data_IF_859735770238
#
_entry.id   IF_859735770238
#
_cell.length_a   1.000
_cell.length_b   1.000
_cell.length_c   1.000
_cell.angle_alpha   90.00
_cell.angle_beta   90.00
_cell.angle_gamma   90.00
#
_symmetry.space_group_name_H-M   'P 1'
#
loop_
_entity.id
_entity.type
_entity.pdbx_description
1 polymer ?
#
# COMPACT_ATOMS: atom_id res chain seq x y z
N UNK A 1 2.33 14.69 -10.29
CA UNK A 1 0.95 13.87 -11.03
C UNK A 1 1.68 12.54 -11.40
N UNK A 2 0.58 11.83 -10.88
CA UNK A 2 0.72 9.78 -10.92
C UNK A 2 0.62 9.76 -12.75
N UNK A 3 1.23 9.86 -13.79
CA UNK A 3 1.38 9.47 -15.08
C UNK A 3 2.40 8.81 -15.70
N UNK A 4 2.36 7.98 -16.28
CA UNK A 4 3.95 7.67 -17.17
C UNK A 4 4.52 8.78 -17.48
N UNK A 5 5.85 9.20 -17.09
CA UNK A 5 6.89 10.42 -18.09
C UNK A 5 7.29 9.45 -19.15
N UNK A 6 7.12 8.17 -19.66
CA UNK A 6 7.91 7.67 -20.51
C UNK A 6 7.24 7.98 -21.86
N UNK A 7 7.97 8.76 -23.04
CA UNK A 7 7.18 8.85 -24.47
C UNK A 7 6.50 7.84 -25.29
N UNK A 8 5.71 8.10 -25.19
CA UNK A 8 5.01 6.96 -26.08
C UNK A 8 4.14 5.97 -25.25
N UNK A 9 4.02 6.43 -24.25
CA UNK A 9 3.15 5.72 -22.99
C UNK A 9 2.59 6.06 -21.82
N UNK A 10 2.27 7.44 -22.31
CA UNK A 10 1.34 8.20 -21.46
C UNK A 10 0.02 7.63 -21.26
N UNK A 11 -0.36 6.63 -22.28
CA UNK A 11 -1.96 6.00 -22.03
C UNK A 11 -1.67 4.70 -21.58
N UNK A 12 -0.51 4.85 -20.59
CA UNK A 12 -0.08 3.44 -19.84
C UNK A 12 -0.59 4.42 -18.52
N UNK A 13 -0.87 5.56 -17.92
CA UNK A 13 -0.90 5.83 -17.33
C UNK A 13 -1.83 5.00 -16.21
N UNK A 14 -1.99 4.40 -14.39
CA UNK A 14 -2.64 3.93 -14.13
C UNK A 14 -4.04 4.73 -13.66
N UNK A 15 -5.24 4.19 -13.41
CA UNK A 15 -6.34 4.52 -13.01
C UNK A 15 -5.82 4.89 -11.51
N UNK A 16 -7.10 6.65 -11.36
CA UNK A 16 -6.46 6.65 -10.25
C UNK A 16 -7.96 7.10 -9.16
N UNK A 17 -7.23 6.37 -7.65
CA UNK A 17 -8.36 6.56 -6.61
C UNK A 17 -8.09 6.89 -5.79
N UNK A 18 -8.96 7.90 -5.31
CA UNK A 18 -8.55 8.17 -3.59
C UNK A 18 -9.49 7.79 -2.61
N UNK A 19 -9.20 7.15 -1.53
CA UNK A 19 -9.39 7.14 -0.36
C UNK A 19 -10.15 8.25 0.65
N UNK A 20 -11.17 8.40 0.45
CA UNK A 20 -11.83 9.18 1.31
C UNK A 20 -13.04 9.99 1.48
N UNK A 21 -13.54 10.57 2.61
CA UNK A 21 -15.36 10.99 2.65
C UNK A 21 -15.67 11.93 1.79
N UNK A 22 -14.59 12.81 1.86
CA UNK A 22 -15.28 13.74 1.04
C UNK A 22 -15.64 13.28 -0.87
N UNK A 23 -15.49 14.80 -1.51
CA UNK A 23 -15.41 14.12 -2.99
C UNK A 23 -13.74 14.10 -3.69
N UNK A 24 -13.95 13.13 -4.83
CA UNK A 24 -12.40 12.73 -5.32
C UNK A 24 -12.33 14.29 -6.19
N UNK A 25 -10.87 14.74 -6.47
CA UNK A 25 -10.66 15.49 -7.59
C UNK A 25 -11.06 14.70 -8.83
N UNK A 26 -10.82 16.16 -9.97
CA UNK A 26 -11.72 15.69 -11.27
C UNK A 26 -10.31 14.70 -11.77
N UNK A 27 -11.08 13.91 -12.86
CA UNK A 27 -10.32 12.43 -13.10
C UNK A 27 -9.58 11.80 -12.23
N UNK A 28 -10.70 11.32 -10.65
CA UNK A 28 -9.78 10.38 -9.62
C UNK A 28 -11.31 10.01 -9.55
N UNK A 29 -11.38 8.33 -9.27
CA UNK A 29 -12.13 7.65 -8.93
C UNK A 29 -12.80 7.32 -7.52
N UNK A 30 -13.36 7.34 -6.79
CA UNK A 30 -13.98 7.71 -5.32
C UNK A 30 -14.07 6.02 -4.61
N UNK A 31 -13.09 5.95 -3.62
CA UNK A 31 -13.60 4.72 -2.42
C UNK A 31 -13.59 5.40 -1.12
N UNK A 32 -14.68 5.18 -0.69
CA UNK A 32 -15.32 5.63 0.79
C UNK A 32 -14.71 4.56 2.23
N UNK A 33 -14.18 3.52 1.86
CA UNK A 33 -13.83 2.17 2.27
C UNK A 33 -12.68 1.67 1.70
N UNK A 34 -11.79 0.69 2.46
CA UNK A 34 -10.71 -0.30 1.49
C UNK A 34 -11.94 -1.38 1.10
N UNK A 35 -12.64 -1.54 1.91
CA UNK A 35 -13.45 -2.81 1.11
C UNK A 35 -14.30 -2.53 -0.05
N UNK A 36 -14.59 -1.09 -0.47
CA UNK A 36 -15.60 -0.78 -1.90
C UNK A 36 -14.15 -0.81 -3.21
N UNK A 37 -12.82 -1.79 -3.09
CA UNK A 37 -11.96 -2.11 -3.89
C UNK A 37 -12.73 -2.74 -4.80
N UNK A 38 -13.57 -3.74 -4.10
CA UNK A 38 -14.17 -4.81 -4.34
C UNK A 38 -15.41 -4.69 -5.40
N UNK A 39 -15.57 -3.21 -5.77
CA UNK A 39 -16.50 -3.12 -6.30
C UNK A 39 -16.21 -2.06 -7.92
N UNK A 40 -14.35 -2.44 -7.60
CA UNK A 40 -13.80 -1.82 -8.77
C UNK A 40 -13.72 -2.78 -10.24
N UNK A 41 -14.19 -2.03 -11.03
CA UNK A 41 -14.50 -2.92 -12.70
C UNK A 41 -13.00 -2.76 -12.99
N UNK A 42 -12.85 -4.63 -13.70
CA UNK A 42 -11.20 -4.48 -14.64
C UNK A 42 -9.98 -3.62 -13.94
N UNK A 43 -9.45 -4.34 -12.42
CA UNK A 43 -8.24 -4.26 -11.66
C UNK A 43 -7.74 -5.24 -11.43
N UNK A 44 -7.11 -5.81 -11.89
CA UNK A 44 -5.83 -7.21 -11.54
C UNK A 44 -5.01 -6.95 -10.19
N UNK A 45 -4.67 -5.65 -10.44
CA UNK A 45 -3.73 -4.98 -9.60
C UNK A 45 -3.69 -3.53 -8.82
N UNK A 46 -3.56 -3.15 -7.38
CA UNK A 46 -3.92 -1.70 -6.95
C UNK A 46 -2.56 -1.74 -5.81
N UNK A 47 -1.71 -0.59 -6.20
CA UNK A 47 -1.15 -0.23 -6.04
C UNK A 47 -1.84 1.09 -4.57
N UNK A 48 -1.48 0.76 -3.61
CA UNK A 48 -2.04 1.71 -1.81
C UNK A 48 -0.90 2.37 -1.53
N UNK A 49 -1.06 3.64 -2.25
CA UNK A 49 -0.02 4.92 -1.55
C UNK A 49 -0.29 5.91 -0.66
N UNK A 50 -0.28 5.91 0.85
CA UNK A 50 -0.62 7.34 1.72
C UNK A 50 -0.05 7.11 2.84
N UNK A 51 -0.47 7.72 3.82
CA UNK A 51 0.30 7.56 5.10
C UNK A 51 -0.41 6.29 6.25
N UNK A 52 0.20 6.71 7.14
CA UNK A 52 0.04 5.48 8.47
C UNK A 52 -0.93 4.82 8.39
N UNK A 53 -2.41 6.27 8.64
CA UNK A 53 -4.01 5.62 8.55
C UNK A 53 -4.26 4.82 6.98
N UNK A 54 -4.28 5.14 6.17
CA UNK A 54 -4.25 4.11 4.90
C UNK A 54 -3.98 3.16 5.29
N UNK A 55 -2.28 3.16 5.15
CA UNK A 55 -1.80 1.75 5.44
C UNK A 55 -2.74 0.85 6.76
N UNK A 56 -2.80 0.87 7.83
CA UNK A 56 -3.64 0.25 8.89
C UNK A 56 -4.89 0.06 8.64
N UNK A 57 -5.83 1.15 7.69
CA UNK A 57 -7.21 0.53 7.09
C UNK A 57 -6.79 -0.59 6.13
N UNK A 58 -6.34 -0.63 5.39
CA UNK A 58 -5.57 -1.63 4.65
C UNK A 58 -5.54 -3.39 4.98
N UNK A 59 -4.55 -2.80 5.83
CA UNK A 59 -4.13 -4.38 7.26
C UNK A 59 -5.15 -4.36 7.71
N UNK A 60 -6.11 -3.77 8.80
CA UNK A 60 -6.88 -3.96 9.49
C UNK A 60 -8.19 -5.20 8.79
N UNK A 61 -8.38 -4.65 7.35
CA UNK A 61 -9.30 -5.22 6.62
C UNK A 61 -8.66 -6.83 5.87
N UNK A 62 -7.82 -6.65 6.34
CA UNK A 62 -7.27 -7.77 5.18
C UNK A 62 -6.75 -8.18 4.17
N UNK A 63 -6.79 -6.58 3.15
CA UNK A 63 -7.01 -6.66 1.66
C UNK A 63 -5.24 -6.13 1.38
N UNK A 64 -4.26 -6.65 2.08
CA UNK A 64 -3.37 -6.27 1.66
C UNK A 64 -2.32 -8.17 1.53
N UNK A 65 -2.19 -8.02 0.43
CA UNK A 65 -1.27 -9.35 -0.06
C UNK A 65 0.00 -9.31 -0.54
N UNK A 66 0.76 -7.68 -0.23
CA UNK A 66 1.99 -7.75 -0.67
C UNK A 66 2.73 -6.65 0.01
N UNK A 67 3.36 -6.42 0.57
CA UNK A 67 4.35 -5.28 1.14
C UNK A 67 5.61 -4.73 0.51
N UNK A 68 5.72 -3.45 0.03
CA UNK A 68 6.67 -3.00 -0.56
C UNK A 68 7.25 -2.23 0.67
N UNK A 69 8.38 -2.80 1.40
CA UNK A 69 8.92 -1.59 2.60
C UNK A 69 10.44 -1.46 1.55
N UNK A 70 10.54 -0.28 1.72
CA UNK A 70 11.41 1.07 1.26
C UNK A 70 12.08 1.79 2.75
N UNK A 71 13.62 1.25 3.03
CA UNK A 71 14.05 2.16 3.98
C UNK A 71 15.46 2.66 3.15
N UNK A 72 15.63 3.69 3.57
CA UNK A 72 17.00 4.33 3.54
C UNK A 72 17.64 4.49 4.45
N UNK A 73 19.16 4.99 4.40
CA UNK A 73 19.90 4.57 5.76
C UNK A 73 20.38 6.38 6.18
N UNK A 74 18.78 6.51 6.29
CA UNK A 74 18.96 7.99 7.43
C UNK A 74 18.04 7.59 8.59
N UNK A 75 18.36 8.10 9.60
CA UNK A 75 17.75 8.01 11.08
C UNK A 75 16.89 9.43 11.02
N UNK A 76 15.26 9.45 11.41
CA UNK A 76 14.75 10.61 11.80
C UNK A 76 14.19 10.89 13.11
N UNK A 77 14.56 9.84 14.07
CA UNK A 77 13.71 10.11 15.49
C UNK A 77 12.69 9.80 15.90
N UNK A 78 12.10 10.68 16.27
CA UNK A 78 10.74 10.43 16.89
C UNK A 78 9.73 9.97 15.76
N UNK A 79 10.10 10.72 14.48
CA UNK A 79 9.45 10.50 13.50
C UNK A 79 7.86 10.37 13.68
N UNK A 80 7.36 9.56 12.16
CA UNK A 80 5.93 9.94 12.04
C UNK A 80 5.54 7.91 11.77
N UNK A 81 4.51 7.67 12.53
CA UNK A 81 4.87 6.08 12.25
C UNK A 81 4.34 5.77 10.83
N UNK A 82 4.85 4.59 10.14
CA UNK A 82 4.88 4.19 9.10
C UNK A 82 3.66 3.35 8.78
N UNK A 83 2.68 2.95 9.79
CA UNK A 83 1.98 1.95 9.60
C UNK A 83 0.99 2.97 10.96
N UNK A 84 -0.23 3.16 11.29
CA UNK A 84 -0.89 3.53 12.06
C UNK A 84 -1.77 2.31 13.04
N UNK A 85 -2.06 2.43 14.12
CA UNK A 85 -2.74 1.15 14.69
C UNK A 85 -3.49 0.44 13.74
N UNK A 86 -3.75 -1.36 13.63
CA UNK A 86 -3.77 -1.83 12.97
C UNK A 86 -4.65 -2.97 14.15
N UNK A 87 -5.15 -2.40 15.59
CA UNK A 87 -6.16 -2.97 16.09
C UNK A 87 -5.38 -4.66 16.37
N UNK A 88 -4.20 -4.95 16.45
CA UNK A 88 -3.52 -5.88 17.29
C UNK A 88 -3.44 -5.74 18.57
N UNK A 89 -4.64 -6.75 18.63
CA UNK A 89 -4.92 -7.04 20.55
C UNK A 89 -3.70 -7.70 21.49
N UNK A 90 -3.12 -9.04 20.61
CA UNK A 90 -2.07 -9.70 20.81
C UNK A 90 -0.97 -9.69 20.18
N UNK A 91 0.68 -10.19 20.66
CA UNK A 91 1.64 -9.63 19.66
C UNK A 91 1.52 -11.25 18.84
N UNK A 92 0.66 -12.55 19.60
CA UNK A 92 0.73 -13.79 19.58
C UNK A 92 0.30 -13.91 17.64
N UNK A 93 -1.22 -12.81 17.54
CA UNK A 93 -1.46 -12.56 16.56
C UNK A 93 -0.90 -12.04 15.06
N UNK A 94 0.20 -11.72 15.46
CA UNK A 94 1.32 -11.15 14.35
C UNK A 94 1.58 -12.16 13.74
N UNK A 95 2.15 -13.13 13.98
CA UNK A 95 3.34 -14.15 13.99
C UNK A 95 2.89 -14.57 12.49
N UNK A 96 3.49 -15.07 11.93
CA UNK A 96 3.48 -15.87 10.24
C UNK A 96 2.63 -15.73 9.66
N UNK A 97 2.08 -14.37 9.82
CA UNK A 97 1.79 -13.56 8.22
C UNK A 97 2.52 -13.24 7.33
N UNK A 98 3.89 -13.05 7.24
CA UNK A 98 4.38 -12.12 6.29
C UNK A 98 5.04 -13.48 6.12
N UNK A 99 5.59 -13.60 4.76
CA UNK A 99 6.50 -14.65 4.32
C UNK A 99 7.80 -13.34 3.70
N UNK A 100 8.87 -13.10 3.71
CA UNK A 100 9.65 -12.19 2.77
C UNK A 100 9.74 -13.08 1.46
N UNK A 101 9.82 -12.43 0.16
CA UNK A 101 10.07 -13.33 -1.03
C UNK A 101 11.06 -12.58 -2.04
N UNK A 102 11.50 -11.51 -1.65
CA UNK A 102 12.78 -10.78 -2.12
C UNK A 102 13.42 -9.66 -1.25
N UNK A 103 14.60 -8.87 -1.65
CA UNK A 103 15.37 -8.30 -1.29
C UNK A 103 16.38 -7.76 -2.12
N UNK A 104 16.29 -6.49 -2.18
CA UNK A 104 17.17 -5.24 -3.20
C UNK A 104 17.84 -4.55 -3.12
N UNK A 105 18.80 -4.14 -3.41
CA UNK A 105 19.20 -2.31 -3.25
C UNK A 105 18.88 -1.98 -3.92
N UNK A 106 18.29 -0.54 -4.31
CA UNK A 106 18.01 0.54 -5.07
C UNK A 106 18.89 1.66 -4.49
N UNK A 107 19.90 1.99 -5.45
CA UNK A 107 21.20 2.40 -5.08
C UNK A 107 21.30 2.59 -3.52
N UNK A 108 21.54 3.67 -2.59
CA UNK A 108 21.53 3.62 -1.28
C UNK A 108 20.68 2.70 -0.85
N UNK A 109 19.54 2.61 -1.35
CA UNK A 109 18.30 2.34 -0.69
C UNK A 109 18.11 0.88 -0.77
N UNK A 110 17.11 0.13 0.61
CA UNK A 110 16.59 -1.35 0.35
C UNK A 110 14.90 -1.38 -0.04
N UNK A 111 14.88 -2.24 -0.88
CA UNK A 111 13.57 -2.75 -0.69
C UNK A 111 13.40 -4.33 -0.14
N UNK A 112 12.57 -4.64 0.82
CA UNK A 112 11.83 -5.38 1.03
C UNK A 112 10.61 -6.02 0.63
N UNK A 113 10.33 -7.14 -0.01
CA UNK A 113 9.00 -7.61 -0.76
C UNK A 113 8.61 -8.82 0.10
N UNK A 114 7.38 -8.61 1.02
CA UNK A 114 6.73 -9.66 1.94
C UNK A 114 5.51 -9.80 1.05
N UNK A 115 5.54 -11.34 0.78
CA UNK A 115 3.94 -11.94 0.56
C UNK A 115 3.31 -12.40 1.91
N UNK A 116 1.77 -12.28 1.70
CA UNK A 116 0.72 -12.46 2.69
C UNK A 116 0.53 -13.90 3.15
N UNK A 117 0.72 -14.70 3.93
CA UNK A 117 0.74 -15.85 4.07
C UNK A 117 -1.01 -16.14 4.14
N UNK A 118 -1.67 -16.75 3.77
CA UNK A 118 -3.05 -17.46 3.58
C UNK A 118 -3.30 -18.74 4.27
N UNK A 119 -3.43 -19.30 4.92
CA UNK A 119 -3.02 -21.00 5.57
C UNK A 119 -4.87 -21.29 3.98
N UNK A 120 -4.50 -22.35 3.01
CA UNK A 120 -5.46 -23.05 2.15
C UNK A 120 -6.73 -23.26 3.03
#
# INVERSE_FOLDING_TARGET
RLDVRLRGLEDRSPRRLLLTRGAAPRGWERIGAPEEIATLDRIDHLLVEGGAETAAAFLRTDLVDRLLLYRAPVIVGAGLAGIGDIGLAELAAAHGRWRMTDMRALGTDRLEVYARVRSA
#
